data_IF_982463534109
#
_entry.id   IF_982463534109
#
_cell.length_a   1.000
_cell.length_b   1.000
_cell.length_c   1.000
_cell.angle_alpha   90.00
_cell.angle_beta   90.00
_cell.angle_gamma   90.00
#
_symmetry.space_group_name_H-M   'P 1'
#
loop_
_entity.id
_entity.type
_entity.pdbx_description
1 polymer ?
#
# COMPACT_ATOMS: atom_id res chain seq x y z
N UNK A 1 -29.22 26.20 41.83
CA UNK A 1 -28.97 26.36 43.15
C UNK A 1 -30.28 24.92 43.47
N UNK A 2 -29.61 24.06 44.14
CA UNK A 2 -30.26 22.94 45.07
C UNK A 2 -31.38 22.40 44.89
N UNK A 3 -31.69 21.63 44.34
CA UNK A 3 -31.69 20.01 45.15
C UNK A 3 -32.87 19.71 45.77
N UNK A 4 -33.78 18.43 45.09
CA UNK A 4 -34.55 17.59 45.54
C UNK A 4 -35.26 16.65 45.16
N UNK A 5 -35.99 15.75 44.79
CA UNK A 5 -35.21 14.41 45.50
C UNK A 5 -36.42 13.06 45.15
N UNK A 6 -35.93 11.93 44.35
CA UNK A 6 -36.68 10.80 45.01
C UNK A 6 -38.08 10.57 44.11
N UNK A 7 -38.55 9.14 44.20
CA UNK A 7 -38.15 8.22 43.85
C UNK A 7 -38.35 7.34 42.90
N UNK A 8 -38.08 6.09 41.98
CA UNK A 8 -38.25 4.10 41.81
C UNK A 8 -39.42 4.13 41.36
N UNK A 9 -40.09 3.37 40.30
CA UNK A 9 -40.21 1.96 40.34
C UNK A 9 -40.17 1.41 38.55
N UNK A 10 -39.32 0.59 38.81
CA UNK A 10 -39.55 -1.14 37.89
C UNK A 10 -39.16 -2.27 38.64
N UNK A 11 -40.08 -3.48 38.19
CA UNK A 11 -39.82 -4.09 36.88
C UNK A 11 -40.92 -4.82 36.84
N UNK A 12 -41.11 -5.22 35.11
CA UNK A 12 -41.75 -6.57 35.05
C UNK A 12 -41.49 -7.36 34.10
N UNK A 13 -41.04 -8.65 33.67
CA UNK A 13 -40.44 -8.84 33.00
C UNK A 13 -41.92 -9.30 31.73
N UNK A 14 -41.96 -10.07 30.40
CA UNK A 14 -41.19 -10.71 29.84
C UNK A 14 -41.59 -10.69 28.44
N UNK A 15 -40.74 -11.00 27.51
CA UNK A 15 -41.16 -11.89 26.50
C UNK A 15 -39.74 -11.87 25.24
N UNK A 16 -39.40 -12.66 25.74
CA UNK A 16 -37.99 -13.54 24.76
C UNK A 16 -38.66 -14.48 23.19
N UNK A 17 -38.50 -13.72 22.55
CA UNK A 17 -38.68 -14.55 21.18
C UNK A 17 -37.62 -15.46 20.45
N UNK A 18 -37.75 -16.57 21.33
CA UNK A 18 -37.09 -17.82 20.92
C UNK A 18 -37.09 -18.30 19.46
N UNK A 19 -36.02 -18.01 18.49
CA UNK A 19 -36.20 -18.17 16.96
C UNK A 19 -35.71 -20.09 17.28
N UNK A 20 -36.51 -20.99 17.13
CA UNK A 20 -36.08 -22.25 17.09
C UNK A 20 -35.69 -22.45 15.60
N UNK A 21 -34.01 -22.89 15.51
CA UNK A 21 -33.74 -23.14 14.03
C UNK A 21 -34.20 -24.65 14.16
N UNK A 22 -34.45 -24.97 12.82
CA UNK A 22 -35.13 -27.08 13.01
C UNK A 22 -33.41 -27.38 12.46
N UNK A 23 -33.46 -28.53 12.98
CA UNK A 23 -31.87 -29.52 12.67
C UNK A 23 -31.66 -30.21 11.65
N UNK A 24 -30.43 -29.52 11.69
CA UNK A 24 -29.62 -29.92 10.16
C UNK A 24 -29.76 -31.38 9.68
N UNK A 25 -30.44 -31.86 8.25
CA UNK A 25 -30.79 -33.04 7.79
C UNK A 25 -29.43 -33.25 7.43
N UNK A 26 -28.65 -34.50 7.65
CA UNK A 26 -27.43 -35.21 7.30
C UNK A 26 -27.98 -35.52 5.78
N UNK A 27 -27.00 -35.15 5.15
CA UNK A 27 -27.00 -35.96 3.56
C UNK A 27 -26.80 -37.18 3.34
N UNK A 28 -27.22 -37.91 3.50
CA UNK A 28 -27.09 -39.54 3.60
C UNK A 28 -26.45 -39.73 1.98
N UNK A 29 -25.52 -40.25 1.75
CA UNK A 29 -24.81 -40.88 0.45
C UNK A 29 -26.20 -41.97 -0.22
N UNK A 30 -26.39 -42.14 -1.52
CA UNK A 30 -26.95 -43.40 -1.69
C UNK A 30 -26.01 -44.64 -2.15
N UNK A 31 -26.93 -45.50 -1.84
CA UNK A 31 -25.96 -46.86 -2.13
C UNK A 31 -25.74 -47.34 -3.43
N UNK A 32 -24.79 -47.49 -4.17
CA UNK A 32 -24.23 -47.81 -5.52
C UNK A 32 -24.90 -49.38 -5.68
N UNK A 33 -25.82 -49.67 -6.65
CA UNK A 33 -25.67 -50.95 -6.91
C UNK A 33 -24.82 -51.09 -8.62
N UNK A 34 -24.44 -52.25 -8.70
CA UNK A 34 -23.76 -52.65 -10.23
C UNK A 34 -24.30 -52.77 -11.22
N UNK A 35 -23.80 -52.69 -12.46
CA UNK A 35 -24.37 -52.80 -13.57
C UNK A 35 -22.87 -52.37 -14.56
N UNK A 36 -21.91 -53.59 -15.17
CA UNK A 36 -21.20 -53.69 -16.05
C UNK A 36 -21.71 -52.72 -17.54
N UNK A 37 -20.56 -52.15 -17.81
CA UNK A 37 -19.57 -53.03 -18.82
C UNK A 37 -18.27 -52.57 -19.25
N UNK A 38 -17.10 -52.97 -19.38
CA UNK A 38 -15.92 -52.22 -20.33
C UNK A 38 -15.19 -51.55 -19.94
N UNK A 39 -13.82 -51.72 -19.93
CA UNK A 39 -12.80 -50.89 -20.05
C UNK A 39 -11.08 -50.59 -19.38
N UNK A 40 -10.77 -51.78 -19.72
CA UNK A 40 -9.28 -51.72 -18.68
C UNK A 40 -8.49 -50.84 -18.49
N UNK A 41 -7.77 -51.09 -17.56
CA UNK A 41 -6.17 -51.16 -17.15
C UNK A 41 -5.56 -51.00 -15.68
N UNK A 42 -5.45 -52.06 -14.81
CA UNK A 42 -4.52 -52.25 -14.18
C UNK A 42 -3.56 -51.97 -13.87
N UNK A 43 -2.96 -51.37 -13.38
CA UNK A 43 -1.29 -51.21 -13.06
C UNK A 43 -0.79 -52.32 -11.56
N UNK A 44 0.14 -52.98 -11.95
CA UNK A 44 0.42 -53.27 -10.55
C UNK A 44 1.99 -52.96 -10.57
N UNK A 45 2.42 -52.56 -9.36
CA UNK A 45 3.91 -52.14 -9.07
C UNK A 45 3.59 -51.39 -7.53
N UNK A 46 3.93 -52.40 -6.65
CA UNK A 46 4.14 -52.10 -5.23
C UNK A 46 5.39 -51.09 -5.29
N UNK A 47 5.26 -50.11 -4.51
CA UNK A 47 6.00 -48.68 -4.24
C UNK A 47 6.99 -49.62 -2.56
N UNK A 48 8.03 -49.98 -2.25
CA UNK A 48 8.70 -49.90 -0.90
C UNK A 48 8.96 -48.36 -0.78
N UNK A 49 8.72 -47.71 0.48
CA UNK A 49 9.11 -47.04 1.05
C UNK A 49 10.44 -46.47 1.84
N UNK A 50 10.95 -45.64 0.98
CA UNK A 50 12.37 -45.35 1.74
C UNK A 50 12.49 -43.59 1.74
N UNK A 51 12.24 -42.73 2.46
CA UNK A 51 11.93 -41.65 2.50
C UNK A 51 13.51 -40.67 2.84
N UNK A 52 14.26 -40.64 2.11
CA UNK A 52 15.47 -39.66 2.06
C UNK A 52 14.78 -38.55 1.45
N UNK A 53 14.44 -37.47 2.09
CA UNK A 53 14.48 -36.37 1.61
C UNK A 53 16.38 -35.73 1.44
N UNK A 54 16.71 -35.43 -0.01
CA UNK A 54 17.67 -34.83 -0.14
C UNK A 54 17.21 -33.76 -0.27
N UNK A 55 17.33 -32.36 0.11
CA UNK A 55 17.40 -30.99 0.43
C UNK A 55 18.38 -30.49 -0.77
N UNK A 56 18.71 -30.39 -1.84
CA UNK A 56 19.22 -29.68 -2.43
C UNK A 56 19.42 -28.41 -1.89
N UNK A 57 20.47 -27.66 -1.31
CA UNK A 57 19.94 -26.58 -1.13
C UNK A 57 21.25 -25.65 -1.78
N UNK A 58 20.56 -24.71 -2.59
CA UNK A 58 21.41 -23.84 -3.86
C UNK A 58 21.89 -22.92 -2.60
N UNK A 59 23.45 -22.29 -2.66
CA UNK A 59 23.40 -21.17 -1.55
C UNK A 59 22.87 -19.76 -3.31
N UNK A 60 22.86 -18.83 -2.52
CA UNK A 60 22.99 -17.41 -3.51
C UNK A 60 22.27 -16.96 -4.59
N UNK A 61 20.80 -17.72 -4.35
CA UNK A 61 20.15 -16.30 -5.15
C UNK A 61 18.99 -15.61 -4.17
N UNK A 62 19.24 -14.35 -4.14
CA UNK A 62 18.69 -13.25 -3.14
C UNK A 62 17.34 -13.31 -2.64
N UNK A 63 17.21 -14.48 -1.24
CA UNK A 63 15.44 -14.17 -0.91
C UNK A 63 14.56 -12.99 -1.55
N UNK A 64 13.79 -12.93 -2.03
CA UNK A 64 12.95 -12.37 -2.40
C UNK A 64 11.79 -11.94 -0.93
N UNK A 65 12.15 -10.38 -0.31
CA UNK A 65 11.46 -10.18 0.27
C UNK A 65 9.72 -10.28 0.38
N UNK A 66 9.82 -11.45 0.93
CA UNK A 66 8.11 -11.91 1.13
C UNK A 66 7.01 -10.90 1.75
N UNK A 67 7.78 -10.25 2.66
CA UNK A 67 6.59 -9.12 3.58
C UNK A 67 6.91 -7.82 3.01
N UNK A 68 6.67 -7.32 2.18
CA UNK A 68 6.63 -5.77 2.07
C UNK A 68 5.29 -5.13 2.15
N UNK A 69 4.14 -5.68 2.63
CA UNK A 69 3.01 -5.19 3.74
C UNK A 69 2.91 -4.63 4.08
N UNK A 70 2.22 -3.67 4.90
CA UNK A 70 2.49 -2.78 6.43
C UNK A 70 1.83 -3.56 7.41
N UNK A 71 2.05 -3.52 8.90
CA UNK A 71 1.75 -4.38 9.45
C UNK A 71 0.31 -4.47 10.25
N UNK A 72 -0.46 -5.67 9.66
CA UNK A 72 -1.72 -5.92 9.42
C UNK A 72 -2.75 -6.33 11.32
N UNK A 73 -3.63 -6.11 10.97
CA UNK A 73 -4.24 -5.81 12.82
C UNK A 73 -4.64 -4.79 13.19
N UNK A 74 -4.68 -4.55 14.34
CA UNK A 74 -5.85 -3.70 14.94
C UNK A 74 -4.39 -3.50 16.53
N UNK A 75 -3.59 -4.14 16.68
CA UNK A 75 -2.88 -4.04 17.63
C UNK A 75 -1.65 -2.56 17.71
N UNK A 76 -1.09 -2.22 18.87
CA UNK A 76 -0.32 -1.22 19.28
C UNK A 76 0.94 -1.04 17.88
N UNK A 77 0.95 -1.89 17.25
CA UNK A 77 2.39 -1.51 16.13
C UNK A 77 1.81 -1.71 15.15
N UNK A 78 0.26 -1.65 14.50
CA UNK A 78 -0.46 -2.01 13.30
C UNK A 78 -0.35 -0.68 12.32
N UNK A 79 -0.66 -0.89 11.52
CA UNK A 79 -0.60 0.33 10.27
C UNK A 79 -1.67 1.32 11.03
N UNK A 80 -2.95 0.44 10.87
CA UNK A 80 -4.13 1.22 11.26
C UNK A 80 -3.90 2.03 12.07
N UNK A 81 -2.90 1.84 13.31
CA UNK A 81 -2.91 2.40 14.95
C UNK A 81 -1.60 3.52 14.46
N UNK A 82 -0.74 3.42 13.49
CA UNK A 82 0.42 4.42 12.96
C UNK A 82 0.06 4.79 11.80
N UNK A 83 -0.79 5.36 11.19
CA UNK A 83 -0.77 5.76 9.93
C UNK A 83 -1.31 7.40 9.57
N UNK A 84 -1.44 7.69 10.86
CA UNK A 84 -2.15 9.09 11.05
C UNK A 84 -0.62 10.22 10.20
N UNK A 85 0.57 9.85 9.70
CA UNK A 85 1.23 10.55 8.80
C UNK A 85 0.65 10.92 7.53
N UNK A 86 0.54 9.61 7.16
CA UNK A 86 -0.20 9.45 5.70
C UNK A 86 -1.84 9.55 5.66
N UNK A 87 -2.42 9.90 6.96
CA UNK A 87 -3.69 10.48 6.94
C UNK A 87 -4.24 11.51 6.74
N UNK A 88 -2.58 12.49 7.03
CA UNK A 88 -2.66 14.15 6.64
C UNK A 88 -2.20 14.15 4.82
N UNK A 89 -1.85 13.04 4.47
CA UNK A 89 -2.07 13.31 3.13
C UNK A 89 -2.96 13.30 2.54
N UNK A 90 -4.48 12.15 2.85
CA UNK A 90 -5.91 12.57 2.41
C UNK A 90 -5.79 13.36 2.84
N UNK A 91 -6.26 14.05 3.67
CA UNK A 91 -6.82 15.02 4.44
C UNK A 91 -6.42 16.47 3.24
N UNK A 92 -5.04 16.70 3.43
CA UNK A 92 -4.51 17.96 2.45
C UNK A 92 -4.76 17.82 0.79
N UNK A 93 -5.03 16.71 0.68
CA UNK A 93 -5.74 16.01 -0.89
C UNK A 93 -7.12 16.52 -0.74
N UNK A 94 -7.84 16.12 0.37
CA UNK A 94 -9.17 16.19 -0.39
C UNK A 94 -9.93 17.44 -0.72
N UNK A 95 -9.72 18.90 -0.21
CA UNK A 95 -10.02 20.21 -1.20
C UNK A 95 -9.56 19.81 -2.45
N UNK A 96 -8.72 19.15 -3.16
CA UNK A 96 -7.84 19.39 -4.23
C UNK A 96 -8.80 18.24 -5.03
N UNK A 97 -9.05 17.05 -4.72
CA UNK A 97 -9.64 15.86 -5.17
C UNK A 97 -10.97 16.45 -5.40
N UNK A 98 -11.68 17.13 -4.80
CA UNK A 98 -12.89 17.48 -4.64
C UNK A 98 -13.83 18.55 -6.33
N UNK A 99 -12.11 19.34 -5.98
CA UNK A 99 -12.19 20.49 -7.01
C UNK A 99 -12.05 19.74 -8.40
N UNK A 100 -11.48 18.76 -8.17
CA UNK A 100 -10.57 18.29 -9.41
C UNK A 100 -12.21 17.28 -9.88
N UNK A 101 -12.48 16.63 -9.52
CA UNK A 101 -14.08 15.67 -9.98
C UNK A 101 -15.09 16.60 -10.26
N UNK A 102 -15.09 17.88 -9.64
CA UNK A 102 -16.26 18.61 -10.16
C UNK A 102 -15.95 19.42 -11.42
N UNK A 103 -14.25 19.48 -11.35
CA UNK A 103 -14.87 20.38 -12.71
C UNK A 103 -14.21 19.41 -13.88
N UNK A 104 -13.48 18.25 -14.09
CA UNK A 104 -13.16 17.17 -14.99
C UNK A 104 -13.83 15.87 -14.90
N UNK A 105 -14.88 15.69 -14.49
CA UNK A 105 -15.55 14.62 -14.28
C UNK A 105 -16.57 14.51 -15.55
N UNK A 106 -16.49 13.64 -16.46
CA UNK A 106 -17.38 13.74 -18.08
C UNK A 106 -18.71 13.06 -16.78
N UNK A 107 -19.82 13.31 -17.17
CA UNK A 107 -21.02 13.09 -16.71
C UNK A 107 -21.85 12.53 -18.29
N UNK A 108 -21.50 13.34 -19.47
CA UNK A 108 -22.26 12.45 -20.59
C UNK A 108 -22.20 11.31 -20.58
N UNK A 109 -21.09 10.85 -20.51
CA UNK A 109 -20.83 9.05 -20.91
C UNK A 109 -20.49 8.26 -19.99
N UNK A 110 -21.14 8.27 -18.46
CA UNK A 110 -21.39 7.43 -17.47
C UNK A 110 -22.45 6.41 -17.50
N UNK A 111 -21.33 5.08 -17.58
CA UNK A 111 -22.00 3.79 -17.33
C UNK A 111 -23.29 3.89 -16.08
N UNK A 112 -23.75 3.16 -16.08
CA UNK A 112 -24.32 2.83 -14.45
C UNK A 112 -23.70 2.37 -13.47
N UNK A 113 -22.70 1.77 -13.86
CA UNK A 113 -21.34 1.43 -12.42
C UNK A 113 -20.45 2.58 -12.53
N UNK A 114 -20.06 3.60 -11.33
CA UNK A 114 -19.07 3.65 -11.69
C UNK A 114 -18.03 3.04 -10.94
N UNK A 115 -16.59 2.65 -11.16
CA UNK A 115 -15.54 1.86 -10.98
C UNK A 115 -14.60 2.46 -10.55
N UNK A 116 -14.34 2.08 -9.20
CA UNK A 116 -12.77 3.09 -8.34
C UNK A 116 -11.67 2.02 -7.60
N UNK A 117 -10.41 2.40 -8.50
CA UNK A 117 -9.45 1.59 -7.16
C UNK A 117 -7.90 2.18 -6.75
N UNK A 118 -8.24 1.64 -5.50
CA UNK A 118 -7.15 2.32 -4.72
C UNK A 118 -6.10 1.16 -4.53
N UNK A 119 -5.05 1.78 -5.10
CA UNK A 119 -4.08 0.93 -5.64
C UNK A 119 -2.55 1.36 -4.40
N UNK A 120 -2.70 0.31 -3.54
CA UNK A 120 -1.86 0.37 -2.23
C UNK A 120 -2.62 0.58 -0.60
N UNK A 121 -3.91 0.12 -0.79
CA UNK A 121 -4.54 0.25 -0.03
C UNK A 121 -4.46 -0.60 1.45
N UNK A 122 -3.38 -0.75 1.62
CA UNK A 122 -3.25 -1.67 3.32
C UNK A 122 -4.12 -2.11 3.90
N UNK A 123 -4.11 -1.75 5.26
CA UNK A 123 -5.45 -2.03 6.33
C UNK A 123 -6.51 -1.55 6.40
N UNK A 124 -6.74 -0.93 4.93
CA UNK A 124 -8.34 -0.34 4.92
C UNK A 124 -8.70 1.50 5.32
N UNK A 125 -7.87 1.85 6.86
CA UNK A 125 -8.25 2.97 7.35
C UNK A 125 -8.15 4.03 6.59
N UNK A 126 -6.88 4.75 5.84
CA UNK A 126 -7.15 5.61 5.55
C UNK A 126 -7.55 5.56 3.97
N UNK A 127 -7.93 4.50 3.50
CA UNK A 127 -7.92 3.98 2.13
C UNK A 127 -9.81 4.64 2.04
N UNK A 128 -10.54 3.44 3.38
CA UNK A 128 -11.66 4.16 3.28
C UNK A 128 -12.29 5.74 3.21
N UNK A 129 -10.95 6.34 3.95
CA UNK A 129 -11.22 7.81 4.17
C UNK A 129 -11.24 8.26 2.66
N UNK A 130 -9.95 7.98 2.00
CA UNK A 130 -9.88 8.90 0.59
C UNK A 130 -11.09 8.29 -0.70
N UNK A 131 -11.83 6.68 -0.33
CA UNK A 131 -12.66 6.02 -1.30
C UNK A 131 -13.88 7.17 -0.85
N UNK A 132 -14.76 7.64 0.55
CA UNK A 132 -15.49 8.17 1.16
C UNK A 132 -15.82 9.71 0.38
N UNK A 133 -14.12 10.30 0.58
CA UNK A 133 -14.05 12.02 -0.44
C UNK A 133 -14.20 11.69 -1.88
N UNK A 134 -13.91 10.74 -2.68
CA UNK A 134 -14.10 10.40 -4.10
C UNK A 134 -15.72 10.17 -4.06
N UNK A 135 -16.07 9.48 -3.64
CA UNK A 135 -17.37 8.68 -3.87
C UNK A 135 -18.49 10.19 -3.70
N UNK A 136 -18.32 10.86 -2.64
CA UNK A 136 -19.07 11.56 -1.94
C UNK A 136 -19.09 13.19 -3.03
N UNK A 137 -17.72 13.34 -3.84
CA UNK A 137 -17.27 14.25 -4.80
C UNK A 137 -18.23 14.39 -5.57
N UNK A 138 -17.80 12.88 -6.04
CA UNK A 138 -18.55 12.49 -7.72
C UNK A 138 -19.93 12.63 -7.21
N UNK A 139 -20.98 12.00 -5.76
CA UNK A 139 -22.13 12.21 -5.92
C UNK A 139 -22.84 13.98 -5.23
N UNK A 140 -22.08 14.59 -5.04
CA UNK A 140 -21.97 15.92 -5.21
C UNK A 140 -22.11 16.81 -6.38
N UNK A 141 -21.36 16.39 -6.91
CA UNK A 141 -21.43 16.86 -8.50
C UNK A 141 -22.36 16.41 -9.23
N UNK A 142 -23.15 15.56 -9.60
CA UNK A 142 -24.20 15.31 -9.73
C UNK A 142 -26.03 16.03 -9.09
N UNK A 143 -25.73 16.06 -7.70
CA UNK A 143 -26.77 16.87 -7.22
C UNK A 143 -26.37 18.35 -7.25
N UNK A 144 -25.47 18.95 -8.11
CA UNK A 144 -25.22 20.48 -8.20
C UNK A 144 -25.41 20.46 -9.60
N UNK A 145 -25.66 19.57 -10.33
CA UNK A 145 -26.03 19.26 -12.02
C UNK A 145 -27.52 19.21 -12.21
N UNK A 146 -28.25 18.34 -11.15
CA UNK A 146 -29.44 18.71 -10.87
C UNK A 146 -29.54 16.82 -10.93
N UNK A 147 -28.59 15.74 -11.77
CA UNK A 147 -28.36 14.72 -12.32
C UNK A 147 -28.81 13.81 -10.84
N UNK A 148 -28.89 14.02 -10.04
CA UNK A 148 -28.90 12.89 -8.39
C UNK A 148 -29.65 11.41 -8.82
N UNK A 149 -31.01 11.40 -9.57
CA UNK A 149 -31.35 10.52 -9.95
C UNK A 149 -30.68 9.41 -11.17
N UNK A 150 -29.99 10.16 -11.97
CA UNK A 150 -28.75 9.40 -12.42
C UNK A 150 -27.56 8.85 -12.02
N UNK A 151 -27.10 9.00 -10.29
CA UNK A 151 -25.94 8.62 -10.02
C UNK A 151 -25.80 7.38 -10.10
N UNK A 152 -24.67 6.71 -10.47
CA UNK A 152 -24.73 5.74 -10.91
C UNK A 152 -23.87 4.74 -9.72
N UNK A 153 -24.40 3.42 -9.80
CA UNK A 153 -23.89 2.43 -8.24
C UNK A 153 -22.53 2.36 -8.41
N UNK A 154 -21.68 2.98 -7.01
CA UNK A 154 -20.14 2.58 -6.97
C UNK A 154 -19.42 1.23 -6.86
N UNK A 155 -18.33 0.91 -7.14
CA UNK A 155 -18.02 -0.37 -7.13
C UNK A 155 -16.59 -0.03 -6.95
N UNK A 156 -15.78 -0.08 -5.76
CA UNK A 156 -14.18 0.16 -5.29
C UNK A 156 -13.58 -1.13 -4.91
N UNK A 157 -12.53 -1.26 -5.82
CA UNK A 157 -11.15 -2.44 -6.08
C UNK A 157 -10.49 -1.76 -4.58
N UNK A 158 -10.40 -2.51 -4.07
CA UNK A 158 -9.33 -2.48 -3.09
C UNK A 158 -7.93 -3.11 -3.13
N UNK A 159 -7.18 -2.55 -3.63
CA UNK A 159 -4.95 -3.20 -4.16
C UNK A 159 -4.54 -3.33 -3.24
N UNK A 160 -3.80 -4.11 -3.35
CA UNK A 160 -2.41 -4.57 -2.54
C UNK A 160 -1.91 -5.45 -2.78
N UNK A 161 -0.97 -5.89 -1.82
CA UNK A 161 0.09 -7.35 -2.47
C UNK A 161 -0.79 -8.80 -1.85
N UNK A 162 0.02 -9.22 -1.80
CA UNK A 162 -1.25 -10.42 -1.59
C UNK A 162 -0.93 -11.12 -0.23
N UNK A 163 0.27 -10.35 0.29
CA UNK A 163 0.36 -10.38 1.77
C UNK A 163 -0.08 -9.46 3.16
N UNK A 164 -0.73 -8.68 1.80
CA UNK A 164 -1.46 -7.62 3.17
C UNK A 164 -2.53 -8.07 3.92
N UNK A 165 -3.05 -7.30 4.95
CA UNK A 165 -4.37 -8.30 5.60
C UNK A 165 -5.35 -7.72 5.00
N UNK A 166 -5.94 -8.15 3.71
CA UNK A 166 -7.33 -8.04 3.42
C UNK A 166 -8.61 -8.06 4.75
N UNK A 167 -8.57 -8.97 5.94
CA UNK A 167 -9.40 -9.34 6.75
C UNK A 167 -9.41 -8.14 7.65
N UNK A 168 -8.43 -7.57 7.97
CA UNK A 168 -8.52 -5.97 8.65
C UNK A 168 -9.35 -5.18 7.88
N UNK A 169 -8.93 -5.25 6.63
CA UNK A 169 -9.05 -4.08 5.63
C UNK A 169 -11.12 -4.36 5.56
N UNK A 170 -11.41 -5.67 5.12
CA UNK A 170 -13.05 -5.61 5.38
C UNK A 170 -13.84 -5.69 6.37
N UNK A 171 -13.22 -5.38 7.38
CA UNK A 171 -13.50 -5.42 9.09
C UNK A 171 -13.37 -3.98 8.97
N UNK A 172 -12.49 -3.46 8.39
CA UNK A 172 -12.66 -1.57 8.37
C UNK A 172 -13.33 -0.62 7.65
N UNK A 173 -14.63 -1.54 7.18
CA UNK A 173 -14.71 -1.10 6.01
C UNK A 173 -16.12 0.04 6.69
N UNK A 174 -16.73 0.66 6.19
CA UNK A 174 -17.56 1.79 6.66
C UNK A 174 -19.15 1.23 6.31
N UNK A 175 -19.89 0.84 7.38
CA UNK A 175 -21.10 0.18 7.24
C UNK A 175 -22.25 1.24 6.63
N UNK A 176 -22.24 2.32 6.37
CA UNK A 176 -23.05 3.02 5.74
C UNK A 176 -22.22 3.73 4.76
N UNK A 177 -21.89 3.31 3.70
CA UNK A 177 -21.12 3.31 2.48
C UNK A 177 -22.05 3.32 0.93
N UNK A 178 -21.47 4.38 0.23
CA UNK A 178 -22.45 4.62 -1.22
C UNK A 178 -21.85 3.51 -2.27
N UNK A 179 -21.14 2.32 -1.55
CA UNK A 179 -20.04 1.10 -2.61
C UNK A 179 -20.28 0.22 -2.13
N UNK A 180 -20.46 -1.07 -3.20
CA UNK A 180 -19.65 -2.20 -3.54
C UNK A 180 -18.12 -2.13 -3.37
N UNK A 181 -17.44 -3.24 -2.56
CA UNK A 181 -16.27 -3.01 -2.44
C UNK A 181 -15.63 -4.80 -2.28
N UNK A 182 -14.54 -4.75 -3.44
CA UNK A 182 -13.70 -5.95 -3.86
C UNK A 182 -12.34 -5.93 -3.33
N UNK A 183 -11.68 -7.17 -2.52
CA UNK A 183 -9.92 -6.72 -2.98
C UNK A 183 -9.76 -7.17 -3.74
N UNK A 184 -8.84 -6.85 -4.23
CA UNK A 184 -7.74 -7.40 -5.61
C UNK A 184 -6.37 -7.92 -5.17
N UNK A 185 -5.79 -8.74 -4.94
CA UNK A 185 -4.49 -9.05 -4.77
C UNK A 185 -3.65 -9.01 -5.73
N UNK A 186 -2.68 -8.20 -5.14
CA UNK A 186 -1.74 -8.62 -6.57
C UNK A 186 -0.42 -7.27 -6.57
N UNK A 187 0.29 -7.32 -7.54
CA UNK A 187 1.38 -5.85 -7.63
C UNK A 187 0.47 -5.07 -8.70
N UNK A 188 0.45 -3.53 -8.20
CA UNK A 188 -0.29 -2.32 -9.42
C UNK A 188 1.11 -2.30 -10.14
N UNK A 189 2.40 -3.01 -10.00
CA UNK A 189 3.32 -2.80 -11.25
C UNK A 189 3.14 -4.21 -12.25
N UNK A 190 1.56 -4.56 -12.21
CA UNK A 190 1.52 -5.61 -13.36
C UNK A 190 -0.18 -5.37 -13.46
N UNK A 191 -1.29 -5.83 -14.33
CA UNK A 191 -2.15 -5.76 -14.51
C UNK A 191 -3.28 -6.59 -13.77
N UNK A 192 -4.09 -5.56 -13.40
CA UNK A 192 -4.74 -6.12 -12.12
C UNK A 192 -6.30 -6.64 -12.75
N UNK A 193 -7.08 -5.38 -13.32
CA UNK A 193 -8.13 -5.34 -13.80
C UNK A 193 -8.41 -5.35 -15.02
N UNK A 194 -9.42 -5.76 -15.58
CA UNK A 194 -9.62 -6.34 -17.64
C UNK A 194 -9.53 -4.88 -18.18
N UNK A 195 -9.41 -4.77 -19.51
CA UNK A 195 -9.26 -3.63 -20.09
C UNK A 195 -10.84 -2.22 -20.03
N UNK A 196 -10.50 -1.24 -19.57
CA UNK A 196 -11.15 -0.14 -19.88
C UNK A 196 -12.82 -0.40 -18.76
N UNK A 197 -12.14 -1.15 -17.85
CA UNK A 197 -12.87 -1.35 -16.63
C UNK A 197 -13.16 -0.24 -15.25
N UNK A 198 -12.28 0.49 -15.52
CA UNK A 198 -12.32 1.50 -14.42
C UNK A 198 -12.65 2.90 -14.67
N UNK A 199 -12.95 3.66 -13.78
CA UNK A 199 -13.40 4.96 -13.90
C UNK A 199 -12.64 5.76 -13.71
N UNK A 200 -11.87 5.62 -12.46
CA UNK A 200 -11.35 6.73 -11.38
C UNK A 200 -10.03 5.51 -10.39
N UNK A 201 -8.69 5.93 -10.91
CA UNK A 201 -7.72 5.31 -10.53
C UNK A 201 -7.32 6.07 -9.22
N UNK A 202 -6.66 5.71 -7.70
CA UNK A 202 -6.07 6.30 -6.71
C UNK A 202 -5.24 5.78 -6.18
N UNK A 203 -4.07 6.36 -5.81
CA UNK A 203 -3.08 5.91 -4.93
C UNK A 203 -2.44 6.85 -4.13
N UNK A 204 -2.18 6.13 -2.79
CA UNK A 204 -1.96 7.39 -1.87
C UNK A 204 -0.67 6.58 -1.04
N UNK A 205 0.81 7.69 -0.96
CA UNK A 205 2.07 6.37 -0.37
C UNK A 205 2.57 5.66 -0.79
N UNK A 206 2.46 4.91 -1.79
CA UNK A 206 2.42 3.57 -2.24
C UNK A 206 3.50 3.60 -3.60
N UNK A 207 3.44 4.57 -4.38
CA UNK A 207 4.36 4.39 -5.67
C UNK A 207 6.01 4.77 -5.35
N UNK A 208 6.24 5.32 -4.29
CA UNK A 208 7.36 5.16 -3.28
C UNK A 208 8.28 3.78 -3.52
N UNK A 209 7.04 2.42 -3.10
CA UNK A 209 7.29 1.22 -2.81
C UNK A 209 8.11 0.85 -4.36
N UNK A 210 9.43 0.43 -4.36
CA UNK A 210 9.77 -0.33 -5.90
C UNK A 210 9.37 -1.64 -5.89
N UNK A 211 9.16 -2.10 -6.82
CA UNK A 211 8.86 -3.83 -7.01
C UNK A 211 9.99 -4.78 -6.59
N UNK A 212 10.60 -4.45 -6.46
CA UNK A 212 12.33 -5.38 -6.32
C UNK A 212 13.18 -4.48 -5.97
N UNK A 213 14.43 -4.89 -4.51
CA UNK A 213 15.20 -4.29 -4.99
C UNK A 213 16.58 -4.14 -6.47
N UNK A 214 17.25 -2.99 -6.14
CA UNK A 214 17.84 -3.00 -7.69
C UNK A 214 19.16 -3.92 -7.67
N UNK A 215 19.43 -5.01 -8.39
CA UNK A 215 19.88 -6.38 -8.71
C UNK A 215 21.24 -5.99 -8.28
N UNK A 216 21.94 -5.13 -9.02
CA UNK A 216 23.31 -4.21 -8.36
C UNK A 216 23.74 -3.10 -7.74
N UNK A 217 22.49 -3.50 -6.65
CA UNK A 217 23.10 -2.55 -5.20
C UNK A 217 23.31 -4.48 -4.39
N UNK A 218 22.65 -5.55 -4.52
CA UNK A 218 23.25 -6.67 -3.66
C UNK A 218 24.43 -7.54 -4.58
N UNK A 219 24.89 -6.53 -5.36
CA UNK A 219 25.72 -7.93 -6.21
C UNK A 219 27.24 -7.24 -6.03
N UNK A 220 28.05 -7.75 -4.88
CA UNK A 220 29.27 -7.34 -4.62
C UNK A 220 30.47 -7.18 -5.51
N UNK A 221 30.25 -7.15 -6.70
CA UNK A 221 31.31 -6.87 -7.95
C UNK A 221 30.74 -5.73 -8.74
N UNK A 222 29.55 -5.55 -8.62
CA UNK A 222 29.20 -4.21 -8.91
C UNK A 222 29.81 -2.60 -8.08
N UNK A 223 29.82 -1.53 -9.02
CA UNK A 223 29.98 -0.40 -8.39
C UNK A 223 29.10 0.10 -7.39
N UNK A 224 27.90 -0.33 -8.01
CA UNK A 224 26.74 -0.06 -7.11
C UNK A 224 26.47 -0.72 -5.79
N UNK A 225 27.20 -1.73 -5.30
CA UNK A 225 27.23 -2.54 -4.37
C UNK A 225 26.78 -1.77 -3.07
N UNK A 226 25.60 -1.72 -2.13
CA UNK A 226 25.35 -0.90 -1.23
C UNK A 226 25.96 -1.42 0.22
N UNK A 227 26.99 -1.46 0.25
CA UNK A 227 27.85 -2.04 1.65
C UNK A 227 28.14 -1.19 2.19
N UNK A 228 27.54 -1.75 3.85
CA UNK A 228 27.38 -1.24 5.06
C UNK A 228 26.11 -0.39 5.24
N UNK A 229 25.33 -0.53 4.18
CA UNK A 229 23.88 0.30 3.98
C UNK A 229 22.93 -0.33 4.09
N UNK A 230 21.59 -0.27 4.34
CA UNK A 230 19.85 -0.80 3.98
C UNK A 230 19.40 0.13 3.06
N UNK A 231 19.83 1.76 2.06
CA UNK A 231 19.27 2.32 1.23
C UNK A 231 20.36 3.20 0.84
N UNK A 232 19.09 4.37 -0.07
CA UNK A 232 20.64 5.22 -1.07
C UNK A 232 21.17 6.07 -0.65
N UNK A 233 20.22 6.60 0.95
CA UNK A 233 20.37 7.81 1.07
C UNK A 233 22.11 7.57 1.98
N UNK A 234 22.74 8.68 1.15
CA UNK A 234 24.31 8.62 1.72
C UNK A 234 25.14 7.51 1.28
N UNK A 235 24.08 7.16 0.23
CA UNK A 235 25.24 6.07 -0.48
C UNK A 235 26.12 6.36 -2.01
N UNK A 236 26.97 5.62 -2.75
CA UNK A 236 27.32 6.35 -3.22
C UNK A 236 26.65 6.56 -4.68
N UNK A 237 26.85 7.11 -5.29
CA UNK A 237 25.54 8.08 -6.80
C UNK A 237 25.48 6.51 -7.85
N UNK A 238 26.16 5.67 -7.62
CA UNK A 238 25.79 4.48 -8.63
C UNK A 238 24.91 3.87 -7.81
N UNK A 239 24.24 3.78 -6.38
CA UNK A 239 23.28 2.94 -6.11
C UNK A 239 22.37 4.13 -6.12
N UNK A 240 22.45 4.97 -5.91
CA UNK A 240 21.33 6.11 -6.16
C UNK A 240 21.06 5.80 -7.45
N UNK A 241 21.68 5.92 -8.37
CA UNK A 241 21.55 5.69 -9.48
C UNK A 241 20.28 4.57 -9.98
N UNK A 242 20.92 3.62 -10.01
CA UNK A 242 20.10 2.26 -9.29
C UNK A 242 19.00 2.02 -9.05
N UNK A 243 18.82 2.42 -7.60
CA UNK A 243 17.35 3.17 -7.07
C UNK A 243 16.28 4.06 -8.44
N UNK A 244 16.89 4.61 -8.64
CA UNK A 244 16.24 6.11 -9.59
C UNK A 244 15.94 5.05 -10.91
N UNK A 245 17.02 4.37 -11.19
CA UNK A 245 16.18 3.82 -12.81
C UNK A 245 15.36 2.68 -12.47
N UNK A 246 15.12 1.63 -11.48
CA UNK A 246 13.86 1.02 -11.08
C UNK A 246 12.71 1.74 -10.41
N UNK A 247 13.07 2.86 -10.03
CA UNK A 247 11.87 3.56 -10.08
C UNK A 247 10.94 4.16 -11.32
N UNK A 248 11.75 4.23 -11.95
CA UNK A 248 11.27 4.73 -13.33
C UNK A 248 10.79 3.94 -14.18
N UNK A 249 11.57 2.68 -14.04
CA UNK A 249 10.98 1.28 -14.55
C UNK A 249 9.49 1.26 -13.99
N UNK A 250 9.65 1.18 -12.69
CA UNK A 250 8.01 0.84 -11.78
C UNK A 250 7.07 1.56 -12.41
N UNK A 251 7.22 2.69 -12.07
CA UNK A 251 6.43 4.12 -12.47
C UNK A 251 5.60 4.12 -13.85
N UNK A 252 6.75 3.73 -15.37
CA UNK A 252 6.29 3.61 -16.62
C UNK A 252 5.63 1.97 -16.35
N UNK A 253 6.03 1.38 -16.03
CA UNK A 253 5.14 -0.12 -16.14
C UNK A 253 3.56 0.27 -15.30
N UNK A 254 3.57 0.97 -14.08
CA UNK A 254 2.44 1.34 -13.22
C UNK A 254 1.27 2.47 -14.55
N UNK A 255 2.05 3.15 -14.97
CA UNK A 255 1.31 3.96 -15.98
C UNK A 255 0.91 3.17 -17.00
N UNK A 256 1.72 1.82 -17.45
CA UNK A 256 0.75 1.74 -18.88
C UNK A 256 -0.09 0.53 -18.44
N UNK A 257 0.10 -0.25 -17.84
CA UNK A 257 -0.88 -1.04 -17.03
C UNK A 257 -2.09 -0.17 -16.59
N UNK A 258 -2.16 0.27 -15.75
CA UNK A 258 -3.37 1.71 -15.55
C UNK A 258 -3.56 2.50 -17.31
N UNK A 259 -3.23 2.43 -17.99
CA UNK A 259 -3.14 2.84 -19.12
C UNK A 259 -5.05 2.30 -19.94
N UNK A 260 -4.28 0.74 -19.72
CA UNK A 260 -5.10 -0.45 -20.58
C UNK A 260 -6.37 -0.64 -19.56
N UNK A 261 -6.42 0.01 -18.23
CA UNK A 261 -7.51 -0.81 -17.22
C UNK A 261 -8.80 0.58 -17.36
N UNK A 262 -8.24 1.70 -17.46
CA UNK A 262 -8.97 2.63 -17.13
C UNK A 262 -9.25 2.77 -18.96
N UNK A 263 -10.98 3.65 -18.62
CA UNK A 263 -11.54 3.91 -19.67
C UNK A 263 -11.23 5.06 -20.21
N UNK A 264 -10.78 5.68 -21.70
CA UNK A 264 -10.43 6.64 -22.12
C UNK A 264 -11.39 8.03 -21.36
N UNK A 265 -10.68 9.39 -21.15
CA UNK A 265 -10.62 9.72 -20.55
C UNK A 265 -11.16 9.41 -18.53
N UNK A 266 -10.85 8.66 -18.37
CA UNK A 266 -10.73 8.11 -16.75
C UNK A 266 -9.87 8.94 -16.21
N UNK A 267 -10.07 9.21 -14.93
CA UNK A 267 -9.01 10.14 -13.76
C UNK A 267 -8.32 9.52 -13.19
N UNK A 268 -7.25 9.60 -12.66
CA UNK A 268 -6.12 9.13 -11.98
C UNK A 268 -5.50 10.20 -10.88
N UNK A 269 -5.98 10.03 -9.91
CA UNK A 269 -5.23 10.70 -8.83
C UNK A 269 -4.09 10.10 -7.80
N UNK A 270 -2.89 10.49 -7.68
CA UNK A 270 -1.74 10.56 -7.19
C UNK A 270 -1.31 11.15 -6.26
N UNK A 271 -0.86 10.56 -5.13
CA UNK A 271 -0.32 10.61 -3.88
C UNK A 271 1.10 10.67 -3.89
N UNK A 272 2.22 10.76 -4.17
CA UNK A 272 3.48 10.31 -4.17
C UNK A 272 4.45 10.93 -3.17
N UNK A 273 4.82 10.42 -2.12
CA UNK A 273 5.90 11.29 -1.38
C UNK A 273 7.20 11.38 -1.98
N UNK A 274 7.65 12.47 -2.47
CA UNK A 274 8.62 13.17 -2.47
C UNK A 274 10.13 14.07 -2.20
N UNK A 275 11.06 14.14 -2.62
CA UNK A 275 12.55 14.93 -1.69
C UNK A 275 12.65 15.86 -2.76
N UNK A 276 12.82 17.46 -2.49
CA UNK A 276 13.63 18.22 -3.60
C UNK A 276 14.93 17.75 -4.01
N UNK A 277 15.67 16.87 -3.11
CA UNK A 277 17.34 16.43 -3.55
C UNK A 277 16.91 14.74 -3.24
N UNK A 278 17.70 13.85 -3.59
CA UNK A 278 17.87 13.01 -3.75
C UNK A 278 19.18 12.63 -2.86
N UNK A 279 19.41 11.12 -2.29
CA UNK A 279 20.83 10.85 -1.43
C UNK A 279 21.47 11.56 -0.37
N UNK A 280 21.15 12.81 -0.09
CA UNK A 280 21.80 13.82 0.81
C UNK A 280 21.31 13.10 2.00
N UNK A 281 22.37 12.90 3.27
CA UNK A 281 22.06 12.17 4.66
C UNK A 281 21.80 13.03 5.35
N UNK A 282 22.34 14.09 5.03
CA UNK A 282 22.04 15.43 6.12
C UNK A 282 20.82 16.44 5.60
N UNK A 283 20.04 15.79 4.85
CA UNK A 283 18.66 16.36 4.30
C UNK A 283 17.75 16.53 5.82
N UNK A 284 16.82 17.75 5.66
CA UNK A 284 15.94 18.10 6.54
C UNK A 284 14.80 16.97 6.01
N UNK A 285 14.88 16.19 6.09
CA UNK A 285 13.78 15.05 5.42
C UNK A 285 13.12 13.75 5.83
N UNK A 286 12.76 13.78 6.77
CA UNK A 286 12.33 12.67 7.81
C UNK A 286 12.46 11.05 7.23
N UNK A 287 11.38 11.58 5.91
CA UNK A 287 11.39 10.16 5.41
C UNK A 287 12.56 9.71 4.97
N UNK A 288 13.81 10.45 3.95
CA UNK A 288 15.11 9.74 3.79
C UNK A 288 15.99 9.55 5.09
N UNK A 289 16.14 10.69 6.25
CA UNK A 289 16.58 10.52 7.33
C UNK A 289 16.46 8.83 8.31
N UNK A 290 14.92 8.69 8.14
CA UNK A 290 14.54 7.43 9.19
C UNK A 290 15.32 6.06 8.51
N UNK A 291 15.35 5.82 7.42
CA UNK A 291 15.79 4.28 6.88
C UNK A 291 17.07 4.56 7.19
N UNK A 292 18.02 6.19 6.81
CA UNK A 292 19.40 5.72 7.27
C UNK A 292 19.65 5.67 8.39
N UNK A 293 18.69 6.35 9.99
CA UNK A 293 19.52 5.93 11.07
C UNK A 293 19.11 4.72 11.39
N UNK A 294 17.94 3.81 10.85
CA UNK A 294 17.78 2.39 10.95
C UNK A 294 19.40 1.62 10.57
N UNK A 295 19.69 1.99 9.44
CA UNK A 295 20.74 1.16 9.20
C UNK A 295 22.28 1.20 9.67
N UNK A 296 21.88 2.72 10.51
CA UNK A 296 22.94 2.96 11.44
C UNK A 296 23.15 2.16 12.59
N UNK A 297 21.73 1.70 13.17
CA UNK A 297 21.49 0.75 14.39
C UNK A 297 21.71 -0.82 13.56
N UNK A 298 21.36 -1.09 12.93
CA UNK A 298 21.82 -2.67 12.25
C UNK A 298 23.19 -2.80 11.60
N UNK A 299 24.17 -1.58 11.63
CA UNK A 299 25.65 -1.53 12.09
C UNK A 299 26.05 -1.74 13.46
N UNK A 300 25.58 -0.95 14.26
CA UNK A 300 26.01 -0.95 15.93
C UNK A 300 25.61 -2.73 16.17
N UNK A 301 24.74 -3.36 15.85
CA UNK A 301 24.06 -4.47 16.24
C UNK A 301 25.34 -5.38 15.85
N UNK A 302 25.39 -5.28 14.32
CA UNK A 302 26.24 -6.52 13.78
C UNK A 302 27.94 -6.35 14.07
N UNK A 303 28.51 -5.20 14.57
CA UNK A 303 29.27 -4.67 15.39
C UNK A 303 29.94 -5.28 16.84
N UNK A 304 28.72 -5.11 17.54
CA UNK A 304 28.02 -6.12 19.27
C UNK A 304 28.26 -7.56 18.40
N UNK A 305 28.25 -8.13 17.63
CA UNK A 305 28.24 -9.73 17.43
C UNK A 305 26.26 -10.25 17.32
N UNK A 306 25.65 -9.49 17.24
CA UNK A 306 24.21 -10.23 16.85
C UNK A 306 23.94 -11.06 15.44
N UNK A 307 24.73 -9.99 14.43
CA UNK A 307 24.49 -10.91 13.32
C UNK A 307 26.13 -10.79 12.49
N UNK A 308 26.01 -11.38 11.45
CA UNK A 308 27.16 -10.27 10.55
C UNK A 308 26.81 -8.78 10.20
N UNK A 309 27.74 -8.25 9.20
CA UNK A 309 28.25 -7.20 8.64
C UNK A 309 27.66 -7.72 7.13
N UNK A 310 27.97 -8.91 6.74
CA UNK A 310 27.31 -9.40 5.89
C UNK A 310 25.92 -9.51 5.53
N UNK A 311 25.30 -9.69 6.92
CA UNK A 311 23.40 -10.12 6.71
C UNK A 311 23.24 -8.64 6.68
N UNK A 312 23.79 -7.66 7.41
CA UNK A 312 23.25 -5.90 6.96
C UNK A 312 23.54 -5.89 4.87
N UNK A 313 24.81 -6.25 4.66
CA UNK A 313 25.05 -5.75 3.39
C UNK A 313 24.38 -6.73 2.31
N UNK A 314 23.64 -7.69 2.70
CA UNK A 314 22.37 -8.41 2.15
C UNK A 314 20.83 -7.58 1.84
N UNK A 315 20.97 -6.72 2.81
CA UNK A 315 19.13 -6.04 3.43
C UNK A 315 19.50 -4.78 2.72
N UNK A 316 18.20 -4.65 1.74
CA UNK A 316 18.10 -3.11 1.26
C UNK A 316 16.55 -2.87 1.30
N UNK A 317 16.11 -1.75 1.90
CA UNK A 317 14.38 -1.15 1.70
C UNK A 317 14.16 -0.79 -0.12
N UNK A 318 13.70 -1.83 -0.33
CA UNK A 318 13.08 -1.42 -1.70
C UNK A 318 12.02 0.16 -1.87
N UNK A 319 12.57 1.29 -1.29
CA UNK A 319 11.82 2.52 -1.56
C UNK A 319 12.47 3.42 -2.21
N UNK A 320 12.10 4.07 -3.11
CA UNK A 320 12.09 5.89 -3.68
C UNK A 320 11.67 6.91 -3.37
N UNK A 321 12.12 7.72 -3.20
CA UNK A 321 11.78 9.07 -2.89
C UNK A 321 11.89 9.97 -4.32
N UNK A 322 11.14 9.70 -5.12
CA UNK A 322 11.61 11.12 -6.42
C UNK A 322 11.44 12.56 -6.11
N UNK A 323 12.66 13.29 -6.85
CA UNK A 323 12.37 14.25 -7.17
C UNK A 323 11.17 14.76 -8.24
N UNK A 324 10.36 15.71 -7.33
CA UNK A 324 9.40 16.20 -8.47
C UNK A 324 9.52 16.42 -9.96
N UNK A 325 10.12 16.74 -10.32
CA UNK A 325 10.50 16.93 -11.98
C UNK A 325 10.69 15.58 -12.63
N UNK A 326 11.96 14.58 -12.06
CA UNK A 326 11.84 13.24 -12.08
C UNK A 326 10.55 12.84 -12.13
N UNK A 327 9.61 12.81 -11.15
CA UNK A 327 8.41 12.14 -11.90
C UNK A 327 8.11 12.24 -12.87
N UNK A 328 7.75 13.89 -12.49
CA UNK A 328 6.69 14.58 -13.80
C UNK A 328 7.59 14.43 -15.05
N UNK A 329 8.64 14.11 -15.31
CA UNK A 329 9.31 13.63 -16.46
C UNK A 329 8.79 12.18 -17.37
N UNK A 330 8.85 11.18 -16.28
CA UNK A 330 8.33 9.73 -16.47
C UNK A 330 7.08 9.73 -16.85
N UNK A 331 6.14 10.45 -16.48
CA UNK A 331 4.26 10.32 -17.19
C UNK A 331 4.44 10.95 -18.51
N UNK A 332 5.29 12.40 -18.63
CA UNK A 332 5.38 13.22 -19.42
C UNK A 332 6.07 12.02 -21.07
N UNK A 333 7.18 11.58 -20.55
CA UNK A 333 7.93 10.49 -21.80
C UNK A 333 6.84 9.27 -21.80
N UNK A 334 5.85 8.95 -20.82
CA UNK A 334 5.05 7.73 -21.07
C UNK A 334 3.85 8.26 -22.18
N UNK A 335 3.52 9.41 -22.26
CA UNK A 335 2.83 9.99 -23.19
C UNK A 335 0.82 9.15 -23.12
N UNK A 336 0.81 8.70 -22.29
CA UNK A 336 -0.79 8.07 -22.41
C UNK A 336 -1.77 9.20 -21.72
N UNK A 337 -1.48 9.72 -20.79
CA UNK A 337 -2.48 10.53 -20.17
C UNK A 337 -1.72 12.07 -20.19
N UNK A 338 -3.08 12.92 -20.30
CA UNK A 338 -2.80 14.47 -19.74
C UNK A 338 -1.99 14.77 -18.46
N UNK A 339 -1.66 15.44 -18.09
CA UNK A 339 -1.63 15.85 -16.80
C UNK A 339 -2.70 16.96 -16.40
N UNK A 340 -3.43 17.03 -15.46
CA UNK A 340 -4.38 18.03 -15.11
C UNK A 340 -4.30 18.75 -14.09
N UNK A 341 -3.44 18.51 -13.33
CA UNK A 341 -2.90 19.33 -12.23
C UNK A 341 -1.49 18.54 -11.53
N UNK A 342 -0.29 19.02 -11.85
CA UNK A 342 0.73 19.25 -10.69
C UNK A 342 0.64 20.33 -9.43
N UNK A 343 0.49 19.74 -7.93
CA UNK A 343 0.97 20.31 -6.92
C UNK A 343 2.11 19.95 -5.97
N UNK A 344 2.62 20.26 -5.12
CA UNK A 344 3.31 20.09 -4.21
C UNK A 344 2.45 20.71 -2.74
N UNK A 345 2.39 19.61 -1.67
CA UNK A 345 1.60 20.06 -0.78
C UNK A 345 3.01 19.43 0.81
N UNK A 346 3.00 20.54 1.48
CA UNK A 346 2.85 20.07 3.07
C UNK A 346 2.34 18.89 3.65
N UNK A 347 2.91 18.08 4.40
CA UNK A 347 1.78 16.88 4.90
C UNK A 347 1.64 17.27 6.19
N UNK A 348 0.14 18.25 6.64
CA UNK A 348 -0.11 18.13 8.15
C UNK A 348 0.21 17.14 8.80
N UNK A 349 0.11 15.78 8.46
CA UNK A 349 0.33 14.59 9.20
C UNK A 349 1.74 14.47 9.92
N UNK A 350 2.46 15.38 9.83
CA UNK A 350 4.07 15.60 10.57
C UNK A 350 3.84 15.75 11.33
N UNK A 351 2.93 17.02 11.96
CA UNK A 351 2.53 17.11 13.58
C UNK A 351 1.30 16.23 14.06
N UNK A 352 1.23 14.79 13.38
CA UNK A 352 0.86 14.35 14.32
C UNK A 352 1.69 12.89 14.81
N UNK A 353 3.19 13.30 14.18
CA UNK A 353 4.24 12.31 15.11
C UNK A 353 5.28 13.53 16.18
N UNK A 354 4.57 13.46 17.64
CA UNK A 354 4.88 14.40 18.30
C UNK A 354 6.32 13.92 18.87
N UNK A 355 6.65 13.16 18.63
CA UNK A 355 8.48 13.24 19.45
C UNK A 355 9.45 11.81 18.64
N UNK A 356 10.13 11.45 18.72
CA UNK A 356 10.77 10.38 18.22
C UNK A 356 10.30 8.74 18.43
N UNK A 357 9.72 8.28 19.58
CA UNK A 357 8.61 7.30 19.89
C UNK A 357 7.29 7.29 18.57
N UNK A 358 6.97 8.40 18.55
CA UNK A 358 5.32 8.27 17.31
C UNK A 358 6.76 7.89 15.98
N UNK A 359 7.39 8.84 15.65
CA UNK A 359 7.88 8.13 14.51
C UNK A 359 8.36 6.47 14.42
N UNK A 360 9.47 6.61 15.49
CA UNK A 360 9.27 5.41 15.57
C UNK A 360 8.04 3.65 15.62
N UNK A 361 7.29 4.20 16.23
CA UNK A 361 6.12 3.22 15.93
C UNK A 361 5.43 3.46 14.38
N UNK A 362 5.50 5.12 13.58
CA UNK A 362 5.19 4.67 12.76
C UNK A 362 6.21 3.79 11.37
N UNK A 363 7.33 4.10 11.54
CA UNK A 363 8.70 3.21 10.57
C UNK A 363 8.18 1.55 11.27
N UNK A 364 8.01 1.00 12.63
CA UNK A 364 7.59 -0.48 12.90
C UNK A 364 6.67 -0.65 11.79
N UNK A 365 5.36 -0.04 11.92
CA UNK A 365 4.12 -0.08 11.29
C UNK A 365 3.85 -0.49 9.55
N UNK A 366 5.38 0.36 9.08
CA UNK A 366 5.59 0.17 7.46
C UNK A 366 7.03 -1.35 6.92
N UNK A 367 7.94 -1.73 8.11
CA UNK A 367 8.84 -2.15 8.06
C UNK A 367 8.75 -3.66 8.80
N UNK A 368 8.24 -3.79 9.84
CA UNK A 368 8.57 -4.71 10.99
C UNK A 368 8.24 -6.28 10.24
N UNK A 369 7.75 -5.76 9.07
CA UNK A 369 7.08 -7.80 8.54
C UNK A 369 8.47 -7.88 7.53
N UNK A 370 8.72 -6.97 6.72
CA UNK A 370 10.43 -7.63 5.93
C UNK A 370 11.46 -7.50 7.02
N UNK A 371 11.42 -6.51 7.92
CA UNK A 371 12.81 -7.07 9.30
C UNK A 371 12.60 -8.17 9.94
N UNK A 372 11.51 -8.77 9.80
CA UNK A 372 11.18 -10.24 10.73
C UNK A 372 12.11 -11.40 9.65
N UNK A 373 11.19 -11.30 8.32
CA UNK A 373 11.35 -11.95 7.25
C UNK A 373 13.02 -12.03 7.03
N UNK A 374 14.34 -11.25 7.04
CA UNK A 374 15.65 -11.25 6.12
C UNK A 374 16.41 -11.19 7.84
N UNK A 375 15.63 -10.51 8.95
CA UNK A 375 16.86 -10.54 10.31
C UNK A 375 16.00 -11.16 11.23
N UNK A 376 15.07 -11.93 11.72
CA UNK A 376 14.33 -12.64 12.57
C UNK A 376 13.81 -11.79 13.55
N UNK A 377 12.78 -12.25 13.77
CA UNK A 377 11.83 -11.85 15.20
C UNK A 377 12.75 -11.32 16.27
N UNK A 378 13.15 -12.05 16.76
CA UNK A 378 14.39 -12.04 18.11
C UNK A 378 15.15 -10.67 18.64
N UNK A 379 15.33 -9.69 17.45
CA UNK A 379 16.12 -8.56 17.43
C UNK A 379 15.17 -7.50 17.33
N UNK A 380 13.77 -7.14 16.69
CA UNK A 380 12.31 -6.11 16.90
C UNK A 380 12.66 -5.21 17.95
N UNK A 381 12.54 -5.35 18.96
CA UNK A 381 12.38 -4.66 20.46
C UNK A 381 13.86 -4.39 20.61
N UNK A 382 14.62 -5.22 20.58
CA UNK A 382 16.49 -4.28 20.88
C UNK A 382 16.70 -3.09 19.53
N UNK A 383 16.17 -3.36 18.25
CA UNK A 383 16.32 -2.61 17.19
C UNK A 383 15.11 -1.66 17.38
N UNK A 384 14.04 -1.82 17.70
CA UNK A 384 13.18 -0.04 18.29
C UNK A 384 13.96 0.55 19.22
N UNK A 385 14.18 -0.17 20.07
CA UNK A 385 15.01 0.67 21.43
C UNK A 385 16.37 1.72 21.00
N UNK A 386 16.65 0.72 20.05
CA UNK A 386 18.21 1.91 19.75
C UNK A 386 17.63 2.54 18.52
N UNK A 387 16.88 2.43 17.99
CA UNK A 387 16.58 3.24 16.74
C UNK A 387 15.59 4.44 17.58
N UNK A 388 14.89 4.64 18.22
CA UNK A 388 14.30 5.48 19.03
C UNK A 388 15.34 6.64 19.44
N UNK A 389 16.12 5.80 20.39
CA UNK A 389 17.06 6.99 20.83
C UNK A 389 17.95 6.96 19.98
N UNK A 390 18.57 6.86 18.26
CA UNK A 390 19.04 7.42 17.41
C UNK A 390 18.00 9.14 16.68
N UNK A 391 16.59 8.49 17.12
CA UNK A 391 15.92 9.58 16.69
C UNK A 391 15.76 10.78 17.65
N UNK A 392 16.13 10.23 19.03
CA UNK A 392 16.27 11.47 20.25
C UNK A 392 17.30 12.20 19.94
N UNK A 393 18.23 11.95 19.60
CA UNK A 393 19.32 12.17 19.37
C UNK A 393 19.39 13.58 17.99
N UNK A 394 18.40 13.84 17.18
CA UNK A 394 18.26 13.91 16.09
C UNK A 394 17.30 15.12 16.20
N UNK A 395 17.61 16.60 15.89
CA UNK A 395 16.52 17.66 15.81
C UNK A 395 15.40 17.57 15.23
N UNK A 396 15.29 17.05 13.81
CA UNK A 396 14.52 16.64 12.95
C UNK A 396 13.24 15.77 13.39
N UNK A 397 13.40 14.97 14.10
CA UNK A 397 12.61 14.13 14.69
C UNK A 397 12.03 14.86 16.22
N UNK A 398 12.72 15.83 16.77
CA UNK A 398 11.92 15.95 17.92
C UNK A 398 11.24 17.62 17.43
N UNK A 399 11.07 18.29 16.65
CA UNK A 399 10.39 19.23 16.10
C UNK A 399 9.61 19.16 14.36
N UNK A 400 8.02 19.02 14.55
CA UNK A 400 7.78 18.61 13.21
C UNK A 400 8.36 19.57 12.10
N UNK A 401 8.36 21.07 12.72
CA UNK A 401 8.87 21.61 11.22
C UNK A 401 9.95 22.13 10.99
N UNK A 402 10.55 21.06 11.48
CA UNK A 402 12.15 20.61 10.82
C UNK A 402 11.97 19.73 9.52
N UNK A 403 10.98 19.11 9.49
CA UNK A 403 10.29 17.71 8.16
C UNK A 403 10.13 18.71 7.25
N UNK A 404 10.83 19.02 6.34
CA UNK A 404 10.80 19.30 4.73
C UNK A 404 10.06 18.55 3.79
N UNK A 405 9.64 17.25 4.20
CA UNK A 405 9.23 16.07 3.29
C UNK A 405 8.03 16.66 2.93
N UNK A 406 8.31 16.35 1.74
CA UNK A 406 6.60 17.03 0.21
C UNK A 406 6.10 15.93 0.09
N UNK A 407 4.68 15.59 -0.57
CA UNK A 407 3.85 15.09 -1.31
C UNK A 407 3.62 15.88 -2.60
N UNK A 408 3.72 15.40 -3.80
CA UNK A 408 3.26 15.17 -4.71
C UNK A 408 2.04 15.39 -5.42
N UNK A 409 1.19 16.04 -5.36
CA UNK A 409 -0.24 15.45 -5.82
C UNK A 409 -0.33 15.48 -7.19
N UNK A 410 -0.68 14.74 -7.87
CA UNK A 410 -0.92 14.57 -9.35
C UNK A 410 -2.04 14.13 -10.14
N UNK A 411 -2.70 14.80 -10.61
CA UNK A 411 -4.36 14.72 -11.38
C UNK A 411 -4.09 14.19 -13.01
N UNK A 412 -4.43 12.57 -13.30
CA UNK A 412 -3.94 12.29 -14.50
C UNK A 412 -5.33 12.03 -15.55
N UNK A 413 -5.60 12.44 -16.62
CA UNK A 413 -6.27 12.24 -17.03
C UNK A 413 -6.16 10.84 -18.32
N UNK A 414 -6.84 9.85 -18.31
CA UNK A 414 -6.11 9.47 -19.98
C UNK A 414 -6.65 9.54 -21.11
N UNK A 415 -6.22 9.85 -21.97
CA UNK A 415 -5.95 10.46 -23.48
C UNK A 415 -7.02 9.57 -24.25
N UNK A 416 -7.57 9.72 -24.76
CA UNK A 416 -8.76 8.93 -25.69
C UNK A 416 -7.34 8.85 -26.66
N UNK A 417 -7.85 7.26 -26.82
CA UNK A 417 -6.94 6.59 -28.21
C UNK A 417 -7.31 7.45 -29.47
N UNK A 418 -6.60 7.76 -30.30
CA UNK A 418 -6.75 8.61 -31.42
C UNK A 418 -6.64 6.74 -32.37
N UNK A 419 -8.04 6.72 -32.51
CA UNK A 419 -8.27 6.18 -33.62
C UNK A 419 -7.04 6.59 -35.06
N UNK A 420 -6.33 6.35 -35.25
CA UNK A 420 -5.81 6.23 -36.56
C UNK A 420 -6.88 5.38 -37.33
N UNK A 421 -7.59 5.74 -37.93
CA UNK A 421 -8.55 5.32 -39.16
C UNK A 421 -7.06 4.81 -40.31
N UNK A 422 -7.31 3.52 -40.13
CA UNK A 422 -6.32 2.78 -41.45
C UNK A 422 -7.37 3.38 -42.57
N UNK A 423 -6.86 3.75 -43.13
CA UNK A 423 -6.96 4.46 -44.50
C UNK A 423 -6.48 3.48 -45.36
#
# INVERSE_FOLDING_TARGET
MLILSHTSHLPSETTLTKFFFPPTQRLQAPPSTSGNDQGACYCVGQARSSNRRCSIRSPGLGRMLTRCAMNGGEGPHSYARNSSYQKGVVDVAKPIIEEEISRKLDLKHLSSTFRIADFGCSTGHNSCAAIQIITEAIRRRFEIEGLISQLPDFYVYFNDKVTNDFNTLFNSLPRERLYGAAGVPGSFYGRLLPKAALNFAYSSCSLNWLSEVPKAVLDTTSPAWNRGKIHYVGARREVCEEYANQFAKDIESFLDFRAEELVPGGLMALLVPTVPASCDPNSAYAMTTAPYLLGSCFMDMAKTGRFSEAKVDSFNIPVYFPIPQEFKAIIERNGKYTIERIEVLDNPGKHNLTGPKDHAAHFRSVSEGMLIDHFGSEIIEELFDRYTKKLEASPLFSDPDCDKSIIMFVLLQRKLESYCSAS
#
